data_IF_646739132382
#
_entry.id   IF_646739132382
#
_cell.length_a   1.000
_cell.length_b   1.000
_cell.length_c   1.000
_cell.angle_alpha   90.00
_cell.angle_beta   90.00
_cell.angle_gamma   90.00
#
_symmetry.space_group_name_H-M   'P 1'
#
loop_
_entity.id
_entity.type
_entity.pdbx_description
1 polymer ?
#
# COMPACT_ATOMS: atom_id res chain seq x y z
N UNK A 1 -20.94 23.31 -27.73
CA UNK A 1 -21.09 24.59 -26.40
C UNK A 1 -21.81 23.57 -25.27
N UNK A 2 -20.67 22.98 -24.42
CA UNK A 2 -20.81 22.59 -23.12
C UNK A 2 -21.33 23.16 -21.77
N UNK A 3 -22.18 22.23 -21.59
CA UNK A 3 -22.84 23.08 -20.30
C UNK A 3 -21.90 22.33 -18.81
N UNK A 4 -20.82 23.16 -18.65
CA UNK A 4 -19.81 23.11 -17.37
C UNK A 4 -20.90 23.02 -16.18
N UNK A 5 -20.62 21.84 -15.35
CA UNK A 5 -21.93 21.78 -14.23
C UNK A 5 -21.59 23.03 -13.82
N UNK A 6 -22.62 23.67 -13.01
CA UNK A 6 -22.42 25.32 -12.38
C UNK A 6 -22.66 24.33 -10.75
N UNK A 7 -21.56 24.17 -9.91
CA UNK A 7 -21.51 23.98 -8.66
C UNK A 7 -22.30 25.14 -8.22
N UNK A 8 -23.61 25.28 -7.78
CA UNK A 8 -24.07 26.22 -6.87
C UNK A 8 -23.52 26.74 -5.67
N UNK A 9 -23.94 28.46 -5.65
CA UNK A 9 -23.44 28.97 -4.69
C UNK A 9 -23.89 28.55 -3.28
N UNK A 10 -22.93 28.70 -1.86
CA UNK A 10 -22.97 28.27 -1.24
C UNK A 10 -24.18 29.46 0.09
N UNK A 11 -25.07 29.14 -0.20
CA UNK A 11 -26.06 29.98 0.64
C UNK A 11 -26.58 29.03 1.42
N UNK A 12 -26.28 29.01 3.33
CA UNK A 12 -26.07 28.71 4.10
C UNK A 12 -27.80 27.98 4.16
N UNK A 13 -27.68 26.60 4.07
CA UNK A 13 -28.81 25.79 4.75
C UNK A 13 -27.74 24.56 5.18
N UNK A 14 -27.28 24.43 6.15
CA UNK A 14 -27.11 23.45 7.28
C UNK A 14 -28.11 22.58 7.79
N UNK A 15 -28.78 21.57 7.21
CA UNK A 15 -29.56 20.98 7.82
C UNK A 15 -28.92 20.04 7.73
N UNK A 16 -27.64 19.82 8.86
CA UNK A 16 -27.22 18.91 9.36
C UNK A 16 -28.05 17.30 9.80
N UNK A 17 -28.14 16.24 8.83
CA UNK A 17 -28.90 15.60 9.11
C UNK A 17 -29.70 14.85 10.89
N UNK A 18 -30.75 14.95 11.27
CA UNK A 18 -31.15 15.07 12.73
C UNK A 18 -30.54 13.23 13.20
N UNK A 19 -30.44 12.24 12.12
CA UNK A 19 -29.94 11.13 11.98
C UNK A 19 -28.23 10.38 11.31
N UNK A 20 -27.56 11.85 11.38
CA UNK A 20 -26.52 11.58 10.43
C UNK A 20 -25.84 10.87 11.44
N UNK A 21 -25.57 9.51 11.03
CA UNK A 21 -24.34 8.40 11.69
C UNK A 21 -23.43 9.23 10.85
N UNK A 22 -22.57 10.34 10.65
CA UNK A 22 -21.81 10.99 9.59
C UNK A 22 -20.76 9.93 9.33
N UNK A 23 -20.59 9.50 8.28
CA UNK A 23 -19.33 8.75 7.42
C UNK A 23 -18.73 9.99 7.09
N UNK A 24 -19.15 10.77 6.26
CA UNK A 24 -18.66 12.04 6.03
C UNK A 24 -17.88 12.68 6.80
N UNK A 25 -18.42 12.95 7.69
CA UNK A 25 -17.83 14.23 9.01
C UNK A 25 -16.62 14.01 9.99
N UNK A 26 -16.15 12.31 9.51
CA UNK A 26 -15.23 11.77 10.33
C UNK A 26 -13.65 12.15 9.59
N UNK A 27 -13.23 13.01 9.59
CA UNK A 27 -12.75 13.63 8.65
C UNK A 27 -11.04 12.60 9.88
N UNK A 28 -11.28 12.77 10.83
CA UNK A 28 -10.54 11.63 11.65
C UNK A 28 -11.53 10.36 12.93
N UNK A 29 -11.29 8.88 12.56
CA UNK A 29 -12.10 8.11 12.95
C UNK A 29 -11.68 8.66 14.89
N UNK A 30 -12.95 8.61 15.36
CA UNK A 30 -12.65 8.99 16.88
C UNK A 30 -12.14 7.63 17.59
N UNK A 31 -11.43 7.70 18.80
CA UNK A 31 -10.79 6.37 19.80
C UNK A 31 -12.36 6.02 20.28
N UNK A 32 -11.84 4.63 20.46
CA UNK A 32 -12.95 3.82 20.79
C UNK A 32 -12.86 4.21 22.65
N UNK A 33 -14.08 4.21 22.92
CA UNK A 33 -14.65 4.58 24.66
C UNK A 33 -14.07 3.91 25.37
N UNK A 34 -14.12 2.42 24.74
CA UNK A 34 -13.47 1.17 25.65
C UNK A 34 -13.14 0.06 24.64
N UNK A 35 -12.24 -0.73 24.79
CA UNK A 35 -11.48 -1.71 24.24
C UNK A 35 -12.74 -2.29 23.18
N UNK A 36 -12.27 -2.66 22.59
CA UNK A 36 -13.28 -3.11 21.02
C UNK A 36 -12.62 -3.82 20.21
N UNK A 37 -13.67 -5.11 20.19
CA UNK A 37 -12.72 -6.73 19.55
C UNK A 37 -13.30 -6.53 18.13
N UNK A 38 -12.48 -6.47 17.24
CA UNK A 38 -13.05 -6.01 15.71
C UNK A 38 -12.92 -8.20 15.10
N UNK A 39 -13.71 -8.47 13.99
CA UNK A 39 -13.73 -9.55 13.58
C UNK A 39 -14.24 -10.84 13.71
N UNK A 40 -13.94 -12.01 13.62
CA UNK A 40 -14.58 -13.34 13.77
C UNK A 40 -13.34 -14.50 14.65
N UNK A 41 -13.75 -15.55 14.54
CA UNK A 41 -12.85 -16.42 15.65
C UNK A 41 -10.84 -16.48 14.67
N UNK A 42 -10.86 -16.34 13.31
CA UNK A 42 -10.22 -16.84 12.62
C UNK A 42 -9.27 -15.11 12.43
N UNK A 43 -9.54 -13.99 12.38
CA UNK A 43 -9.16 -13.04 12.29
C UNK A 43 -10.11 -11.82 13.05
N UNK A 44 -8.91 -11.24 13.82
CA UNK A 44 -9.43 -10.62 14.32
C UNK A 44 -8.13 -9.33 15.17
N UNK A 45 -8.61 -8.46 15.62
CA UNK A 45 -7.91 -7.60 16.46
C UNK A 45 -8.38 -6.11 17.28
N UNK A 46 -7.87 -5.78 18.29
CA UNK A 46 -8.60 -5.17 18.99
C UNK A 46 -7.78 -3.53 19.06
N UNK A 47 -8.97 -2.64 19.08
CA UNK A 47 -8.88 -1.06 19.69
C UNK A 47 -8.93 -0.68 20.93
N UNK A 48 -7.67 -0.24 21.48
CA UNK A 48 -8.07 0.67 22.73
C UNK A 48 -8.24 2.43 22.86
N UNK A 49 -9.04 2.43 24.30
CA UNK A 49 -9.20 4.20 24.19
C UNK A 49 -7.47 5.12 24.31
N UNK A 50 -6.52 4.19 24.07
CA UNK A 50 -5.25 4.75 24.03
C UNK A 50 -4.86 5.28 22.87
N UNK A 51 -5.87 4.30 21.78
CA UNK A 51 -5.21 4.96 20.76
C UNK A 51 -4.53 3.49 19.77
N UNK A 52 -4.24 2.48 20.52
CA UNK A 52 -3.51 1.41 20.03
C UNK A 52 -4.72 0.64 19.35
N UNK A 53 -4.06 0.46 17.78
CA UNK A 53 -4.66 -0.91 17.28
C UNK A 53 -3.69 -2.27 17.52
N UNK A 54 -4.05 -3.45 17.91
CA UNK A 54 -3.03 -4.42 17.83
C UNK A 54 -3.71 -5.32 16.57
N UNK A 55 -2.98 -4.98 15.66
CA UNK A 55 -3.45 -5.81 14.55
C UNK A 55 -2.70 -7.26 14.50
N UNK A 56 -1.88 -7.63 15.53
CA UNK A 56 -0.55 -8.68 15.66
C UNK A 56 -1.90 -9.90 15.35
N UNK A 57 -3.42 -10.11 16.17
CA UNK A 57 -4.01 -11.06 16.20
C UNK A 57 -3.51 -12.00 17.44
N UNK A 58 -3.32 -11.48 18.54
CA UNK A 58 -2.44 -12.64 19.52
C UNK A 58 -3.03 -12.61 20.92
N UNK A 59 -4.00 -11.29 21.06
CA UNK A 59 -4.83 -11.40 22.31
C UNK A 59 -6.19 -11.08 22.26
N UNK A 60 -7.34 -11.99 22.34
CA UNK A 60 -8.52 -11.24 22.59
C UNK A 60 -8.67 -10.88 24.11
N UNK A 61 -10.00 -10.06 23.94
CA UNK A 61 -10.40 -9.53 24.93
C UNK A 61 -11.10 -10.59 25.67
N UNK A 62 -11.65 -10.32 26.98
CA UNK A 62 -11.85 -11.50 28.21
C UNK A 62 -13.48 -11.57 27.47
N UNK A 63 -13.75 -12.50 27.60
CA UNK A 63 -15.04 -12.73 27.15
C UNK A 63 -16.33 -12.55 28.55
N UNK A 64 -15.88 -12.35 29.56
CA UNK A 64 -16.61 -11.00 30.91
C UNK A 64 -16.62 -9.71 30.21
N UNK A 65 -17.69 -9.17 29.86
CA UNK A 65 -18.14 -7.60 29.15
C UNK A 65 -17.28 -6.76 30.35
N UNK A 66 -17.36 -6.75 31.49
CA UNK A 66 -16.86 -5.81 32.60
C UNK A 66 -15.67 -5.94 32.46
N UNK A 67 -14.75 -7.22 32.37
CA UNK A 67 -13.36 -7.15 32.41
C UNK A 67 -13.33 -6.88 30.94
N UNK A 68 -13.83 -6.89 30.00
CA UNK A 68 -13.21 -6.60 28.60
C UNK A 68 -13.33 -5.24 28.93
N UNK A 69 -14.30 -4.32 29.33
CA UNK A 69 -14.53 -3.08 29.04
C UNK A 69 -13.27 -2.62 29.61
N UNK A 70 -12.76 -3.19 30.73
CA UNK A 70 -11.50 -2.52 31.36
C UNK A 70 -10.02 -2.90 31.44
N UNK A 71 -10.52 -3.64 30.05
CA UNK A 71 -8.77 -4.51 29.65
C UNK A 71 -7.78 -3.27 28.85
N UNK A 72 -6.39 -3.76 29.15
CA UNK A 72 -5.59 -2.62 28.92
C UNK A 72 -4.71 -3.00 27.76
N UNK A 73 -4.56 -2.45 26.98
CA UNK A 73 -2.97 -3.20 25.94
C UNK A 73 -1.87 -4.48 26.34
N UNK A 74 -1.84 -5.60 25.91
CA UNK A 74 -0.99 -6.45 26.64
C UNK A 74 0.38 -5.60 26.30
N UNK A 75 1.45 -5.92 27.40
CA UNK A 75 2.38 -5.59 27.02
C UNK A 75 3.34 -5.89 25.81
N UNK A 76 4.00 -5.00 24.96
CA UNK A 76 4.35 -4.95 23.92
C UNK A 76 5.44 -6.28 23.51
N UNK A 77 5.14 -7.48 22.62
CA UNK A 77 6.08 -8.52 22.53
C UNK A 77 7.35 -8.59 21.82
N UNK A 78 8.31 -9.34 21.68
CA UNK A 78 9.64 -9.05 21.17
C UNK A 78 9.69 -9.48 19.48
N UNK A 79 8.41 -9.97 19.05
CA UNK A 79 8.00 -10.38 17.63
C UNK A 79 6.99 -9.36 17.25
N UNK A 80 6.78 -8.02 17.85
CA UNK A 80 5.61 -7.57 17.41
C UNK A 80 6.65 -5.77 17.66
N UNK A 81 5.87 -5.11 16.76
CA UNK A 81 6.45 -3.33 16.90
C UNK A 81 5.40 -2.52 16.90
N UNK A 82 5.42 -1.57 17.93
CA UNK A 82 4.34 -0.44 17.94
C UNK A 82 4.70 0.77 16.75
N UNK A 83 3.80 1.04 15.56
CA UNK A 83 4.39 2.01 14.28
C UNK A 83 2.77 3.33 14.66
N UNK A 84 3.70 3.91 14.84
CA UNK A 84 2.93 5.73 14.90
C UNK A 84 2.28 5.62 13.75
N UNK A 85 1.05 5.91 13.76
CA UNK A 85 0.13 6.12 12.05
C UNK A 85 -0.15 7.68 12.40
N UNK A 86 -1.23 7.96 11.46
CA UNK A 86 -2.08 9.29 11.68
C UNK A 86 -2.95 9.05 12.02
N UNK A 87 -3.30 10.38 12.67
CA UNK A 87 -4.41 10.55 13.84
C UNK A 87 -4.37 10.44 15.11
N UNK A 88 -3.00 10.59 15.44
CA UNK A 88 -2.92 10.19 17.16
C UNK A 88 -3.03 8.48 17.45
N UNK A 89 -2.53 7.74 16.79
CA UNK A 89 -2.99 6.28 16.84
C UNK A 89 -1.54 5.68 16.72
N UNK A 90 -1.67 4.22 17.38
CA UNK A 90 -0.35 3.39 16.86
C UNK A 90 -1.21 1.99 16.58
N UNK A 91 -0.27 1.41 15.24
CA UNK A 91 -0.69 0.26 15.11
C UNK A 91 0.26 -0.63 15.46
N UNK A 92 -0.01 -1.78 16.33
CA UNK A 92 0.70 -3.01 17.23
C UNK A 92 1.14 -4.11 15.90
N UNK A 93 1.79 -4.44 15.13
CA UNK A 93 1.80 -5.46 14.05
C UNK A 93 2.66 -6.77 14.50
N UNK A 94 2.44 -7.56 14.04
CA UNK A 94 3.49 -8.75 14.49
C UNK A 94 4.59 -8.64 12.94
N UNK A 95 5.58 -8.77 13.31
CA UNK A 95 6.58 -8.42 12.73
C UNK A 95 6.81 -9.32 11.62
N UNK A 96 6.82 -10.91 11.77
CA UNK A 96 7.36 -12.01 10.98
C UNK A 96 5.57 -11.86 9.58
N UNK A 97 4.50 -11.59 10.05
CA UNK A 97 3.25 -11.62 9.34
C UNK A 97 3.07 -10.22 8.94
N UNK A 98 3.96 -9.00 8.77
CA UNK A 98 4.47 -7.81 8.13
C UNK A 98 5.01 -8.15 6.84
N UNK A 99 4.69 -7.72 5.76
CA UNK A 99 5.28 -7.34 4.44
C UNK A 99 5.26 -5.47 3.79
N UNK A 100 6.16 -5.53 3.69
CA UNK A 100 6.29 -4.33 2.69
C UNK A 100 5.94 -5.00 1.45
N UNK A 101 4.88 -3.87 0.41
CA UNK A 101 4.31 -4.22 -1.23
C UNK A 101 4.99 -2.38 -1.17
N UNK A 102 6.19 -2.85 -2.23
CA UNK A 102 6.43 -1.86 -3.34
C UNK A 102 6.63 -2.01 -4.94
N UNK A 103 5.88 -1.18 -5.33
CA UNK A 103 4.94 -1.42 -6.20
C UNK A 103 5.52 -0.31 -7.30
N UNK A 104 5.94 -1.28 -8.73
CA UNK A 104 6.05 -0.36 -9.68
C UNK A 104 7.57 0.51 -9.86
N UNK A 105 8.36 0.70 -8.98
CA UNK A 105 9.73 1.58 -8.64
C UNK A 105 10.89 1.04 -9.63
N UNK A 106 10.15 1.37 -11.21
CA UNK A 106 10.93 0.93 -12.22
C UNK A 106 11.39 1.74 -13.26
N UNK A 107 12.47 1.41 -13.92
CA UNK A 107 13.32 2.33 -14.72
C UNK A 107 11.87 3.02 -16.16
N UNK A 108 10.89 2.24 -16.21
CA UNK A 108 9.64 3.01 -17.08
C UNK A 108 9.02 4.24 -16.42
N UNK A 109 8.86 3.60 -15.01
CA UNK A 109 8.03 4.48 -14.44
C UNK A 109 9.19 6.31 -13.82
N UNK A 110 10.00 5.81 -13.59
CA UNK A 110 11.12 6.93 -13.16
C UNK A 110 12.29 7.63 -13.68
N UNK A 111 12.78 6.85 -14.85
CA UNK A 111 13.53 7.05 -15.59
C UNK A 111 13.54 8.04 -16.09
N UNK A 112 14.26 9.40 -16.07
CA UNK A 112 14.22 10.72 -16.62
C UNK A 112 14.00 10.74 -18.04
N UNK A 113 14.45 9.98 -18.83
CA UNK A 113 14.62 9.91 -20.42
C UNK A 113 13.20 8.97 -20.90
N UNK A 114 12.64 8.51 -20.21
CA UNK A 114 11.09 7.91 -20.53
C UNK A 114 9.65 8.43 -19.74
N UNK A 115 10.21 9.13 -18.37
CA UNK A 115 9.10 9.43 -17.52
C UNK A 115 8.98 10.50 -17.03
N UNK A 116 8.75 12.23 -17.31
CA UNK A 116 8.89 12.90 -15.75
C UNK A 116 8.55 12.72 -14.77
N UNK A 117 8.43 12.24 -13.55
CA UNK A 117 7.88 11.65 -12.33
C UNK A 117 9.11 12.56 -11.18
N UNK A 118 9.07 13.48 -11.17
CA UNK A 118 10.02 14.36 -9.90
C UNK A 118 9.78 13.41 -8.01
N UNK A 119 8.18 13.62 -8.28
CA UNK A 119 7.99 13.16 -6.58
C UNK A 119 7.68 11.66 -6.90
N UNK A 120 7.83 11.11 -7.83
CA UNK A 120 8.08 9.20 -7.66
C UNK A 120 9.99 9.44 -7.52
N UNK A 121 10.80 9.53 -8.23
CA UNK A 121 12.29 9.86 -7.87
C UNK A 121 12.43 10.25 -6.47
N UNK A 122 11.60 11.50 -5.52
CA UNK A 122 11.80 11.36 -4.07
C UNK A 122 11.28 10.60 -3.68
N UNK A 123 10.89 9.38 -3.39
CA UNK A 123 10.28 8.21 -2.65
C UNK A 123 11.50 7.35 -3.27
N UNK A 124 12.56 7.61 -3.53
CA UNK A 124 13.67 6.22 -3.51
C UNK A 124 14.27 6.54 -2.45
N UNK A 125 15.01 7.53 -2.16
CA UNK A 125 15.57 7.68 -0.96
C UNK A 125 15.06 7.36 0.13
N UNK A 126 13.53 7.39 0.60
CA UNK A 126 12.42 7.19 1.66
C UNK A 126 13.03 5.61 1.43
N UNK A 127 12.65 5.12 0.71
CA UNK A 127 12.58 3.82 0.25
C UNK A 127 14.02 2.75 0.53
N UNK A 128 15.07 3.29 0.19
CA UNK A 128 16.89 3.23 0.44
C UNK A 128 16.77 3.09 2.27
N UNK A 129 15.72 3.74 2.74
CA UNK A 129 16.25 3.92 4.53
C UNK A 129 15.03 2.86 5.12
N UNK A 130 13.88 2.47 4.77
CA UNK A 130 12.91 1.80 5.58
C UNK A 130 12.99 0.35 5.26
N UNK A 131 13.65 -0.14 4.08
CA UNK A 131 14.32 -1.17 3.84
C UNK A 131 14.74 -2.47 4.58
N UNK A 132 15.79 -1.43 4.62
CA UNK A 132 16.59 -1.95 5.67
C UNK A 132 16.31 -2.02 7.27
N UNK A 133 15.45 -1.35 7.39
CA UNK A 133 14.82 -1.39 8.94
C UNK A 133 13.78 -2.39 9.11
N UNK A 134 12.77 -2.35 7.33
CA UNK A 134 11.98 -4.21 7.92
C UNK A 134 12.67 -5.00 7.88
N UNK A 135 13.59 -4.93 7.03
CA UNK A 135 14.53 -6.70 7.14
C UNK A 135 15.13 -6.81 8.06
N UNK A 136 15.39 -5.85 9.10
CA UNK A 136 16.02 -5.82 10.60
C UNK A 136 15.02 -6.81 11.49
N UNK A 137 14.01 -6.24 11.38
CA UNK A 137 12.58 -6.92 11.95
C UNK A 137 12.35 -8.18 11.63
N UNK A 138 12.74 -9.15 10.62
CA UNK A 138 12.01 -9.77 10.17
C UNK A 138 10.88 -10.08 9.06
N UNK A 139 10.52 -8.48 8.54
CA UNK A 139 9.53 -8.90 7.77
C UNK A 139 9.69 -8.66 6.00
N UNK A 140 8.84 -9.20 5.51
CA UNK A 140 9.38 -9.74 4.33
C UNK A 140 9.03 -8.39 2.97
N UNK A 141 10.14 -8.81 2.16
CA UNK A 141 10.34 -7.07 1.28
C UNK A 141 10.20 -7.71 -0.63
N UNK A 142 8.63 -7.18 -0.53
CA UNK A 142 7.88 -7.57 -1.72
C UNK A 142 7.84 -6.37 -3.22
N UNK A 143 8.83 -6.85 -4.12
CA UNK A 143 8.92 -5.61 -5.39
C UNK A 143 8.03 -5.95 -6.42
N UNK A 144 6.57 -5.40 -6.22
CA UNK A 144 5.85 -6.01 -6.85
C UNK A 144 5.27 -5.42 -8.24
N UNK A 145 6.22 -5.78 -9.28
CA UNK A 145 6.60 -4.94 -10.59
C UNK A 145 5.78 -5.44 -11.83
N UNK A 146 5.75 -4.90 -12.73
CA UNK A 146 5.22 -5.06 -14.07
C UNK A 146 6.95 -6.25 -14.79
N UNK A 147 6.12 -7.37 -15.24
CA UNK A 147 6.63 -7.65 -16.22
C UNK A 147 6.74 -8.93 -16.64
N UNK A 148 5.78 -8.81 -17.98
CA UNK A 148 5.16 -9.95 -18.92
C UNK A 148 5.80 -10.85 -19.49
N UNK A 149 5.51 -11.74 -19.76
CA UNK A 149 5.52 -12.75 -20.86
C UNK A 149 5.28 -12.32 -22.14
N UNK A 150 5.38 -13.15 -22.83
CA UNK A 150 5.15 -13.58 -23.98
C UNK A 150 3.68 -14.12 -24.39
N UNK A 151 3.20 -14.75 -23.45
CA UNK A 151 1.72 -15.36 -23.68
C UNK A 151 0.99 -14.45 -22.42
N UNK A 152 1.31 -13.86 -21.51
CA UNK A 152 0.80 -12.67 -20.96
C UNK A 152 0.15 -11.50 -22.15
N UNK A 153 0.73 -11.11 -23.08
CA UNK A 153 0.66 -10.17 -23.93
C UNK A 153 -0.88 -10.71 -24.70
N UNK A 154 -1.05 -11.89 -24.72
CA UNK A 154 -2.41 -12.54 -25.70
C UNK A 154 -3.11 -12.81 -24.54
N UNK A 155 -3.65 -12.34 -23.15
CA UNK A 155 -4.59 -11.80 -22.59
C UNK A 155 -5.13 -11.34 -21.81
N UNK A 156 -4.11 -10.05 -22.22
CA UNK A 156 -4.30 -8.29 -21.67
C UNK A 156 -5.73 -8.05 -22.59
N UNK A 157 -6.56 -7.53 -21.41
CA UNK A 157 -7.88 -7.28 -21.59
C UNK A 157 -7.49 -6.09 -22.67
N UNK A 158 -8.35 -5.35 -23.51
CA UNK A 158 -8.61 -4.40 -24.42
C UNK A 158 -8.72 -2.76 -23.61
N UNK A 159 -9.23 -2.77 -22.66
CA UNK A 159 -9.38 -1.48 -21.52
C UNK A 159 -8.03 -1.22 -21.05
N UNK A 160 -7.08 -2.26 -20.80
CA UNK A 160 -5.42 -2.00 -20.01
C UNK A 160 -4.71 -1.48 -21.35
N UNK A 161 -4.54 -2.63 -22.24
CA UNK A 161 -4.11 -2.57 -23.81
C UNK A 161 -4.22 -1.00 -24.18
N UNK A 162 -5.55 -0.12 -24.26
CA UNK A 162 -5.92 1.17 -24.30
C UNK A 162 -5.34 2.28 -23.52
N UNK A 163 -5.34 1.37 -22.16
CA UNK A 163 -4.35 2.35 -21.17
C UNK A 163 -2.88 2.72 -21.81
N UNK A 164 -1.88 1.92 -22.13
CA UNK A 164 -0.93 1.70 -22.35
C UNK A 164 -0.75 1.94 -23.78
N UNK A 165 -1.13 1.98 -24.71
CA UNK A 165 -0.88 2.48 -26.23
C UNK A 165 -2.01 3.66 -26.18
N UNK A 166 -0.51 4.39 -26.95
CA UNK A 166 -0.38 6.15 -27.62
C UNK A 166 -1.13 6.34 -28.50
N UNK A 167 -1.33 7.02 -29.47
CA UNK A 167 -1.91 7.21 -30.62
C UNK A 167 -1.57 6.66 -31.86
N UNK A 168 -0.23 6.31 -32.04
CA UNK A 168 0.62 5.76 -33.02
C UNK A 168 1.96 4.55 -32.69
N UNK A 169 1.72 2.98 -32.40
CA UNK A 169 2.52 2.44 -32.23
C UNK A 169 2.98 2.88 -30.67
N UNK A 170 3.34 1.66 -30.18
CA UNK A 170 3.72 1.48 -28.61
C UNK A 170 2.61 0.38 -27.86
N UNK A 171 2.46 0.42 -26.57
CA UNK A 171 2.04 -0.82 -25.96
C UNK A 171 2.54 -1.72 -25.70
N UNK A 172 2.40 -2.80 -24.35
CA UNK A 172 3.31 -3.58 -24.05
C UNK A 172 3.90 -4.51 -25.29
N UNK A 173 5.39 -5.06 -24.42
CA UNK A 173 6.06 -5.39 -25.63
C UNK A 173 6.53 -4.61 -26.80
N UNK A 174 6.46 -3.35 -26.96
CA UNK A 174 6.97 -2.50 -28.29
C UNK A 174 8.08 -2.00 -27.99
N UNK A 175 9.02 -2.31 -28.65
CA UNK A 175 10.63 -1.89 -28.20
C UNK A 175 10.68 -0.81 -28.02
N UNK A 176 11.24 0.04 -26.67
CA UNK A 176 11.33 1.84 -26.25
C UNK A 176 12.71 1.75 -27.28
N UNK A 177 12.84 3.46 -27.36
CA UNK A 177 13.88 4.05 -27.77
C UNK A 177 14.93 3.97 -27.06
N UNK A 178 16.40 4.21 -27.87
CA UNK A 178 17.40 3.66 -26.83
C UNK A 178 17.68 2.13 -26.50
N UNK A 179 18.17 1.79 -25.30
CA UNK A 179 18.75 0.76 -25.00
C UNK A 179 17.48 0.24 -23.69
N UNK A 180 16.56 0.43 -23.60
CA UNK A 180 15.24 0.14 -22.64
C UNK A 180 14.62 -1.27 -22.81
N UNK A 181 14.56 -1.73 -24.56
CA UNK A 181 13.98 -2.60 -24.63
C UNK A 181 12.40 -2.64 -24.44
N UNK A 182 12.20 -3.64 -25.26
CA UNK A 182 10.52 -4.01 -24.61
C UNK A 182 9.68 -3.63 -23.60
N UNK A 183 8.38 -2.87 -24.13
CA UNK A 183 7.93 -2.19 -22.98
C UNK A 183 7.54 -3.17 -21.54
N UNK A 184 7.84 -3.03 -20.88
CA UNK A 184 6.92 -3.84 -19.25
C UNK A 184 7.03 -4.90 -19.49
N UNK A 185 8.21 -5.59 -20.07
CA UNK A 185 8.67 -7.50 -20.88
C UNK A 185 9.08 -7.60 -19.60
N UNK A 186 9.31 -8.87 -19.11
CA UNK A 186 10.21 -9.62 -18.10
C UNK A 186 11.82 -9.28 -18.95
N UNK A 187 12.83 -8.84 -18.05
CA UNK A 187 14.29 -9.13 -18.32
C UNK A 187 14.64 -7.92 -19.24
N UNK A 188 13.92 -6.77 -19.18
CA UNK A 188 13.83 -5.52 -20.20
C UNK A 188 14.26 -4.32 -19.15
N UNK A 189 15.46 -4.13 -19.51
CA UNK A 189 15.99 -2.90 -18.84
C UNK A 189 14.99 -1.96 -18.38
N UNK A 190 13.96 -1.33 -18.96
CA UNK A 190 12.80 -0.79 -18.51
C UNK A 190 11.99 -1.57 -16.98
N UNK A 191 12.06 -2.37 -17.42
CA UNK A 191 11.20 -3.19 -16.29
C UNK A 191 12.18 -3.95 -15.17
N UNK A 192 13.57 -3.21 -14.85
CA UNK A 192 14.56 -2.93 -13.78
C UNK A 192 13.95 -2.36 -12.76
N UNK A 193 14.26 -2.33 -11.51
CA UNK A 193 13.69 -1.16 -10.42
C UNK A 193 15.33 0.10 -10.80
N UNK A 194 14.70 1.04 -10.60
CA UNK A 194 15.31 2.23 -10.89
C UNK A 194 16.74 2.38 -9.89
N UNK A 195 17.56 2.67 -10.84
CA UNK A 195 18.93 3.37 -9.80
C UNK A 195 19.13 2.22 -8.62
N UNK A 196 19.41 2.98 -7.80
CA UNK A 196 20.11 2.26 -6.66
C UNK A 196 18.90 0.97 -5.74
N UNK A 197 17.78 1.14 -6.18
CA UNK A 197 16.71 0.29 -5.60
C UNK A 197 17.14 -1.23 -6.47
N UNK A 198 17.57 -1.08 -7.65
CA UNK A 198 18.44 -2.53 -8.40
C UNK A 198 19.48 -3.27 -7.38
N UNK A 199 20.35 -2.69 -6.73
CA UNK A 199 21.08 -2.70 -5.73
C UNK A 199 20.32 -3.40 -4.83
N UNK A 200 19.46 -2.23 -4.28
CA UNK A 200 19.05 -2.76 -2.96
C UNK A 200 18.33 -3.95 -2.93
N UNK A 201 17.93 -3.84 -4.34
CA UNK A 201 16.79 -5.08 -4.11
C UNK A 201 18.34 -6.73 -3.86
N UNK A 202 18.80 -6.90 -4.91
CA UNK A 202 19.96 -7.70 -5.03
C UNK A 202 20.57 -8.43 -4.03
N UNK A 203 20.96 -7.35 -2.28
CA UNK A 203 21.55 -7.40 -1.75
C UNK A 203 20.39 -8.22 -0.90
N UNK A 204 19.09 -7.75 -0.46
CA UNK A 204 18.28 -8.38 0.06
C UNK A 204 17.43 -9.63 -0.86
N UNK A 205 17.92 -9.84 -2.03
CA UNK A 205 17.27 -11.49 -2.63
C UNK A 205 18.86 -12.55 -2.23
N UNK A 206 20.07 -12.13 -2.41
CA UNK A 206 21.45 -12.57 -1.49
C UNK A 206 20.96 -12.97 -0.32
N UNK A 207 19.90 -11.95 0.43
CA UNK A 207 19.89 -13.00 1.88
C UNK A 207 18.36 -13.03 2.42
N UNK A 208 17.92 -13.46 1.03
CA UNK A 208 16.45 -13.88 1.25
C UNK A 208 15.86 -13.45 1.86
N UNK A 209 15.56 -12.43 1.84
CA UNK A 209 14.76 -11.23 2.63
C UNK A 209 13.70 -10.69 1.94
N UNK A 210 14.09 -10.56 0.65
CA UNK A 210 13.57 -9.88 -0.52
C UNK A 210 12.74 -10.84 -1.55
N UNK A 211 11.62 -10.58 -2.45
CA UNK A 211 10.93 -11.43 -3.30
C UNK A 211 10.94 -10.70 -4.73
N UNK A 212 10.96 -10.90 -5.68
CA UNK A 212 10.35 -10.46 -7.35
C UNK A 212 9.13 -10.72 -7.44
N UNK A 213 8.05 -10.23 -7.27
CA UNK A 213 6.91 -10.67 -7.85
C UNK A 213 6.27 -10.04 -8.73
N UNK A 214 6.17 -10.55 -10.10
CA UNK A 214 5.48 -9.75 -11.26
C UNK A 214 4.20 -9.98 -11.35
N UNK A 215 3.75 -8.73 -12.02
CA UNK A 215 2.83 -8.51 -11.90
C UNK A 215 2.25 -8.02 -13.63
N UNK A 216 0.96 -8.39 -13.68
CA UNK A 216 0.68 -8.23 -15.44
C UNK A 216 -0.53 -7.25 -15.41
N UNK A 217 -1.25 -6.57 -14.16
CA UNK A 217 -2.22 -5.95 -14.23
C UNK A 217 -1.98 -4.95 -13.19
N UNK A 218 -2.55 -3.49 -13.46
CA UNK A 218 -2.36 -2.42 -12.57
C UNK A 218 -2.21 -2.83 -11.11
N UNK A 219 -3.16 -3.38 -10.58
CA UNK A 219 -3.07 -4.45 -9.17
C UNK A 219 -2.62 -4.91 -9.15
N UNK A 220 -1.23 -5.58 -7.63
CA UNK A 220 -0.81 -6.67 -7.61
C UNK A 220 -1.10 -7.68 -7.23
N UNK A 221 -2.48 -8.00 -7.07
CA UNK A 221 -3.24 -8.86 -6.42
C UNK A 221 -4.80 -9.12 -6.61
N UNK A 222 -4.71 -8.59 -8.08
CA UNK A 222 -6.24 -8.15 -8.70
C UNK A 222 -6.94 -9.42 -8.99
N UNK A 223 -6.03 -10.91 -8.35
CA UNK A 223 -7.27 -11.49 -8.93
C UNK A 223 -6.44 -12.78 -7.68
N UNK A 224 -7.40 -14.02 -7.04
CA UNK A 224 -6.68 -15.28 -6.75
C UNK A 224 -5.55 -16.00 -7.48
N UNK A 225 -4.65 -16.65 -6.82
CA UNK A 225 -3.86 -17.21 -7.53
C UNK A 225 -2.57 -16.18 -8.15
N UNK A 226 -2.19 -14.54 -8.44
CA UNK A 226 -1.50 -13.97 -8.56
C UNK A 226 -0.49 -14.40 -8.15
N UNK A 227 1.02 -14.36 -8.23
CA UNK A 227 2.14 -14.24 -7.64
C UNK A 227 2.27 -14.05 -6.24
N UNK A 228 1.54 -12.48 -5.89
CA UNK A 228 1.52 -11.75 -5.01
C UNK A 228 0.57 -12.60 -3.77
N UNK A 229 -0.73 -12.94 -4.23
CA UNK A 229 -1.82 -13.58 -3.69
C UNK A 229 -0.98 -15.07 -2.92
N UNK A 230 -0.48 -16.04 -4.11
CA UNK A 230 -0.03 -17.15 -3.57
C UNK A 230 1.33 -16.87 -2.30
N UNK A 231 2.06 -15.87 -2.68
CA UNK A 231 3.10 -15.57 -1.51
C UNK A 231 2.62 -15.09 -0.64
N UNK A 232 1.81 -14.20 -0.35
CA UNK A 232 1.34 -13.66 1.09
C UNK A 232 0.78 -14.56 1.93
N UNK A 233 -0.33 -15.75 1.04
CA UNK A 233 -0.68 -16.85 1.61
C UNK A 233 -0.19 -17.63 2.55
N UNK A 234 0.83 -18.29 1.91
CA UNK A 234 2.32 -19.07 2.03
C UNK A 234 3.21 -18.56 3.08
N UNK A 235 3.31 -17.25 2.76
CA UNK A 235 3.87 -16.83 4.56
C UNK A 235 2.88 -16.38 5.43
N UNK A 236 1.83 -16.54 5.44
CA UNK A 236 0.83 -16.28 6.45
C UNK A 236 0.75 -14.57 6.60
N UNK A 237 1.30 -13.74 5.93
CA UNK A 237 0.89 -12.43 5.73
C UNK A 237 -0.20 -12.04 6.19
N UNK A 238 -0.75 -11.30 6.93
CA UNK A 238 -1.81 -10.55 7.43
C UNK A 238 -1.57 -8.73 7.20
N UNK A 239 -0.89 -8.55 7.46
CA UNK A 239 -0.60 -6.65 7.12
C UNK A 239 0.98 -6.77 6.48
N UNK A 240 -0.11 -5.67 5.60
CA UNK A 240 1.03 -4.90 4.31
C UNK A 240 1.43 -3.53 4.56
N UNK A 241 2.18 -3.08 4.46
CA UNK A 241 3.07 -1.79 4.16
C UNK A 241 3.10 -1.78 3.00
N UNK A 242 2.41 -0.27 2.11
CA UNK A 242 2.00 -0.32 0.57
C UNK A 242 2.94 0.75 0.24
N UNK A 243 3.57 0.84 -0.77
CA UNK A 243 4.62 1.97 -1.09
C UNK A 243 4.93 1.79 -2.49
N UNK A 244 5.37 2.98 -2.99
CA UNK A 244 5.61 3.33 -5.09
C UNK A 244 5.12 4.00 -5.60
N UNK A 245 5.06 3.59 -6.85
CA UNK A 245 3.99 4.32 -8.15
C UNK A 245 3.32 3.42 -9.08
N UNK A 246 2.03 4.17 -9.53
CA UNK A 246 1.58 5.48 -8.96
C UNK A 246 0.25 5.45 -7.71
N UNK A 247 0.19 6.71 -6.98
CA UNK A 247 -0.32 6.73 -5.66
C UNK A 247 -1.93 6.19 -5.96
N UNK A 248 -2.72 6.52 -6.96
CA UNK A 248 -3.80 6.62 -7.38
C UNK A 248 -4.24 5.63 -8.17
N UNK A 249 -3.18 4.59 -8.40
CA UNK A 249 -3.22 3.94 -10.04
C UNK A 249 -2.69 2.53 -9.32
N UNK A 250 -1.69 2.18 -9.61
CA UNK A 250 -1.20 0.62 -8.92
C UNK A 250 -1.20 -0.02 -7.62
N UNK A 251 -0.75 1.59 -6.71
CA UNK A 251 -0.73 1.11 -5.48
C UNK A 251 -2.00 1.69 -5.04
N UNK A 252 -3.27 2.35 -5.18
CA UNK A 252 -4.44 2.25 -5.16
C UNK A 252 -4.86 1.29 -5.35
N UNK A 253 -4.86 0.67 -6.63
CA UNK A 253 -5.71 -0.71 -6.83
C UNK A 253 -5.24 -1.92 -5.92
N UNK A 254 -4.04 -2.01 -6.02
CA UNK A 254 -3.44 -2.90 -4.66
C UNK A 254 -3.81 -2.32 -3.44
N UNK A 255 -4.14 -1.32 -3.23
CA UNK A 255 -4.81 -1.24 -1.90
C UNK A 255 -6.15 -1.39 -1.07
N UNK A 256 -7.09 -1.56 -2.64
CA UNK A 256 -7.95 -1.72 -2.63
C UNK A 256 -8.67 -3.32 -2.62
N UNK A 257 -7.86 -3.84 -3.36
CA UNK A 257 -7.66 -5.67 -3.97
C UNK A 257 -7.18 -6.39 -2.39
N UNK A 258 -6.39 -5.61 -1.63
CA UNK A 258 -5.47 -6.41 -0.60
C UNK A 258 -6.84 -5.72 0.62
N UNK A 259 -7.60 -4.72 0.78
CA UNK A 259 -8.54 -4.30 1.93
C UNK A 259 -9.37 -5.36 1.59
N UNK A 260 -10.15 -5.54 0.29
CA UNK A 260 -11.37 -6.87 0.22
C UNK A 260 -10.83 -8.19 0.45
N UNK A 261 -9.84 -8.24 0.42
CA UNK A 261 -9.25 -9.80 1.25
C UNK A 261 -8.55 -9.97 2.41
N UNK A 262 -9.18 -8.98 3.42
CA UNK A 262 -8.86 -8.66 4.54
C UNK A 262 -7.34 -8.35 5.21
N UNK A 263 -6.95 -7.86 4.11
CA UNK A 263 -5.22 -7.82 4.83
C UNK A 263 -5.20 -5.91 5.58
N UNK A 264 -5.10 -6.10 6.49
CA UNK A 264 -4.72 -4.77 7.12
C UNK A 264 -3.26 -3.70 6.45
N UNK A 265 -3.78 -2.70 5.52
CA UNK A 265 -2.95 -2.46 5.33
C UNK A 265 -2.59 -0.72 5.74
N UNK A 266 -1.46 -0.47 5.70
CA UNK A 266 -0.77 1.04 6.07
C UNK A 266 0.04 1.54 4.77
N UNK A 267 -0.55 2.44 4.37
CA UNK A 267 0.16 3.16 3.41
C UNK A 267 1.31 4.44 3.68
N UNK A 268 2.61 3.98 3.28
CA UNK A 268 3.68 4.94 3.84
C UNK A 268 3.94 6.15 2.48
N UNK A 269 3.02 7.21 2.97
CA UNK A 269 2.89 8.45 2.55
C UNK A 269 4.05 9.09 1.11
N UNK A 270 5.04 9.23 2.42
CA UNK A 270 5.88 10.01 1.87
C UNK A 270 7.22 9.02 1.06
N UNK A 271 6.43 7.31 0.52
CA UNK A 271 7.31 6.77 -0.05
C UNK A 271 6.08 6.02 -1.47
N UNK A 272 5.52 6.91 -1.47
CA UNK A 272 4.40 6.98 -2.65
C UNK A 272 4.28 8.46 -3.77
N UNK A 273 4.34 8.22 -4.66
CA UNK A 273 3.67 9.73 -5.85
C UNK A 273 2.86 9.13 -6.92
N UNK A 274 1.91 9.90 -7.23
CA UNK A 274 1.56 10.16 -8.63
C UNK A 274 2.14 11.24 -9.84
N UNK A 275 2.15 11.43 -10.98
CA UNK A 275 1.54 12.13 -11.98
C UNK A 275 0.52 13.23 -12.20
N UNK A 276 -0.12 11.94 -11.63
CA UNK A 276 -1.90 12.96 -11.97
C UNK A 276 -2.27 14.08 -11.68
N UNK A 277 -3.79 14.89 -11.69
CA UNK A 277 -3.88 16.23 -11.65
C UNK A 277 -3.84 16.24 -10.02
N UNK A 278 -3.70 17.55 -9.82
CA UNK A 278 -4.52 17.73 -8.47
C UNK A 278 -5.05 16.86 -7.98
N UNK A 279 -5.47 16.71 -6.45
CA UNK A 279 -6.25 15.52 -5.73
C UNK A 279 -6.11 14.39 -6.20
N UNK A 280 -5.53 13.77 -6.82
CA UNK A 280 -4.88 12.00 -7.47
C UNK A 280 -4.12 11.90 -6.32
N UNK A 281 -3.23 12.19 -5.27
CA UNK A 281 -2.53 11.66 -4.23
C UNK A 281 -3.53 12.04 -3.17
N UNK A 282 -3.50 13.18 -2.78
CA UNK A 282 -4.12 13.46 -1.64
C UNK A 282 -5.59 12.29 -1.40
N UNK A 283 -6.66 12.71 -2.38
CA UNK A 283 -7.78 11.50 -2.55
C UNK A 283 -7.29 10.58 -1.77
N UNK A 284 -6.39 9.34 -2.75
CA UNK A 284 -5.88 8.09 -2.11
C UNK A 284 -5.36 8.38 -0.72
N UNK A 285 -4.60 9.16 -0.69
CA UNK A 285 -4.31 9.17 0.85
C UNK A 285 -5.64 9.32 1.86
N UNK A 286 -5.79 9.92 2.01
CA UNK A 286 -7.35 10.20 2.43
C UNK A 286 -8.35 8.85 2.66
N UNK A 287 -8.43 8.31 1.72
CA UNK A 287 -9.36 7.26 2.29
C UNK A 287 -8.48 6.00 2.21
N UNK A 288 -7.02 6.01 2.31
CA UNK A 288 -6.43 4.87 2.59
C UNK A 288 -6.48 5.30 3.92
N UNK A 289 -6.35 6.24 5.16
CA UNK A 289 -6.37 6.33 6.25
C UNK A 289 -7.85 6.28 6.67
N UNK A 290 -9.32 6.79 6.15
CA UNK A 290 -9.93 6.67 6.70
C UNK A 290 -11.27 5.32 6.43
N UNK A 291 -10.93 5.05 5.41
CA UNK A 291 -11.59 3.53 4.99
C UNK A 291 -11.15 2.12 4.79
N UNK A 292 -9.75 2.52 4.13
CA UNK A 292 -8.79 1.33 3.55
C UNK A 292 -8.14 0.24 4.47
N UNK A 293 -7.51 1.33 5.88
CA UNK A 293 -6.69 1.46 6.89
C UNK A 293 -6.05 2.07 7.31
N UNK A 294 -4.78 2.52 7.20
CA UNK A 294 -3.68 3.55 8.24
C UNK A 294 -3.38 3.88 7.51
N UNK A 295 -2.15 5.23 7.56
CA UNK A 295 -1.59 5.62 6.87
C UNK A 295 -0.43 6.19 7.68
N UNK A 296 1.22 5.97 7.38
CA UNK A 296 2.43 6.17 8.21
C UNK A 296 3.40 7.15 7.35
N UNK A 297 4.65 7.55 7.82
CA UNK A 297 5.77 7.91 6.87
C UNK A 297 6.87 6.63 7.64
N UNK A 298 7.64 6.75 6.23
CA UNK A 298 9.04 5.83 6.71
C UNK A 298 9.73 6.19 7.48
N UNK A 299 9.55 7.59 8.39
CA UNK A 299 10.49 7.43 9.61
C UNK A 299 9.97 7.22 10.49
N UNK A 300 8.87 7.10 11.17
CA UNK A 300 7.94 6.46 12.06
C UNK A 300 8.40 4.75 11.90
N UNK A 301 7.96 4.22 10.76
CA UNK A 301 8.51 3.09 10.45
C UNK A 301 9.57 2.38 11.36
N UNK A 302 11.23 3.00 10.41
CA UNK A 302 12.08 2.93 10.46
C UNK A 302 12.35 3.17 12.48
N UNK A 303 11.77 4.25 13.08
CA UNK A 303 11.96 4.08 14.71
C UNK A 303 11.22 2.79 15.66
N UNK A 304 10.05 2.37 14.31
CA UNK A 304 9.76 1.29 14.89
C UNK A 304 10.37 -0.36 14.85
N UNK A 305 11.25 -0.31 14.21
CA UNK A 305 12.13 -1.22 13.78
C UNK A 305 13.32 -1.43 15.04
N UNK A 306 13.14 -0.19 15.79
CA UNK A 306 14.40 0.29 17.05
C UNK A 306 13.95 -0.49 18.00
N UNK A 307 12.54 -0.99 18.21
CA UNK A 307 11.88 -1.67 19.54
C UNK A 307 12.23 -2.98 19.60
#
# INVERSE_FOLDING_TARGET
>A
MGSARSIPDSTTISTAPIHDTPISDLIMRPKVPEPVEYGNDTDFWVEYPSGLVDLSRTDRLPSDAAAAAKAQPPPLKATQADIAVNGDRVVRVDKEKTAIVIIDMQNFFLHPDLRAHPLGLACVDPLLKVVPALRSMGSKILWVNWGLTEHELKTIPPSLIRSFRKHTGGGFGSELPGNFGPLLMRDAYNSELYGPLQDEFVKGQKAGTDFWIHKNRMSGIWGYQTALDLFLKENGITTLLLSGVNTDQCVLGTLVDAYFRGYDCIVLEDATATTSPEGGYSNTIYNAGNSYGFVTDTARVIAAAHQ
#
